data_IF_055766597279
#
_entry.id   IF_055766597279
#
_cell.length_a   1.000
_cell.length_b   1.000
_cell.length_c   1.000
_cell.angle_alpha   90.00
_cell.angle_beta   90.00
_cell.angle_gamma   90.00
#
_symmetry.space_group_name_H-M   'P 1'
#
loop_
_entity.id
_entity.type
_entity.pdbx_description
1 polymer ?
#
# COMPACT_ATOMS: atom_id res chain seq x y z
N UNK A 1 27.78 5.29 -5.95
CA UNK A 1 27.46 4.89 -5.20
C UNK A 1 25.61 4.80 -5.45
N UNK A 2 24.97 3.47 -4.46
CA UNK A 2 23.30 3.23 -4.73
C UNK A 2 22.66 4.21 -4.11
N UNK A 3 21.45 4.96 -4.37
CA UNK A 3 20.90 5.80 -3.64
C UNK A 3 20.02 5.41 -3.72
N UNK A 4 19.19 5.24 -2.16
CA UNK A 4 18.19 4.36 -1.70
C UNK A 4 16.81 5.33 -1.43
N UNK A 5 15.80 5.18 -2.08
CA UNK A 5 14.68 6.19 -1.93
C UNK A 5 13.53 5.55 -1.52
N UNK A 6 12.59 5.91 -0.22
CA UNK A 6 11.43 5.42 -0.07
C UNK A 6 10.41 6.42 -0.99
N UNK A 7 9.79 5.42 -1.60
CA UNK A 7 8.59 5.52 -2.77
C UNK A 7 7.35 6.07 -1.90
N UNK A 8 6.51 7.16 -2.57
CA UNK A 8 5.26 7.81 -2.15
C UNK A 8 4.28 6.53 -2.23
N UNK A 9 3.10 6.74 -1.93
CA UNK A 9 1.87 5.75 -1.91
C UNK A 9 2.23 5.46 -3.78
N UNK A 10 2.06 3.99 -3.76
CA UNK A 10 1.36 3.83 -5.09
C UNK A 10 -0.02 4.08 -5.62
N UNK A 11 -0.74 4.40 -4.72
CA UNK A 11 -2.17 4.92 -5.33
C UNK A 11 -2.01 6.54 -5.41
N UNK A 12 -1.40 7.29 -4.78
CA UNK A 12 -0.88 8.85 -5.32
C UNK A 12 0.00 9.37 -6.23
N UNK A 13 0.88 8.41 -6.71
CA UNK A 13 1.93 8.24 -7.58
C UNK A 13 2.20 7.31 -7.85
N UNK A 14 2.16 6.90 -9.38
CA UNK A 14 2.09 5.36 -10.67
C UNK A 14 3.87 5.44 -9.92
N UNK A 15 4.27 3.80 -10.29
CA UNK A 15 6.07 3.94 -10.11
C UNK A 15 6.35 4.09 -10.55
N UNK A 16 6.17 4.42 -12.27
CA UNK A 16 7.07 4.73 -13.59
C UNK A 16 7.00 5.99 -13.51
N UNK A 17 6.29 6.86 -13.04
CA UNK A 17 6.21 8.54 -12.77
C UNK A 17 6.79 8.92 -11.27
N UNK A 18 7.20 7.54 -10.79
CA UNK A 18 8.09 7.99 -9.32
C UNK A 18 9.62 7.78 -10.04
N UNK A 19 9.83 6.54 -10.61
CA UNK A 19 11.26 6.53 -11.40
C UNK A 19 11.48 7.24 -12.48
N UNK A 20 10.29 8.22 -13.03
CA UNK A 20 11.15 9.45 -14.07
C UNK A 20 11.57 10.54 -13.18
N UNK A 21 10.66 10.79 -11.65
CA UNK A 21 10.75 11.89 -11.43
C UNK A 21 12.29 11.39 -9.90
N UNK A 22 12.52 10.53 -10.71
CA UNK A 22 14.45 10.15 -9.81
C UNK A 22 15.16 10.33 -10.78
N UNK A 23 14.90 10.76 -12.01
CA UNK A 23 15.91 10.79 -13.39
C UNK A 23 16.27 9.16 -14.12
N UNK A 24 15.30 8.65 -14.04
CA UNK A 24 15.16 7.00 -14.64
C UNK A 24 13.96 7.15 -15.99
N UNK A 25 14.26 6.20 -16.59
CA UNK A 25 13.65 5.92 -18.29
C UNK A 25 11.80 5.47 -17.76
N UNK A 26 11.51 5.57 -16.88
CA UNK A 26 10.53 5.02 -16.15
C UNK A 26 10.27 3.90 -15.68
N UNK A 27 9.20 2.69 -15.03
CA UNK A 27 8.77 1.60 -15.45
C UNK A 27 8.93 0.99 -16.62
N UNK A 28 10.34 -0.05 -16.60
CA UNK A 28 10.66 -0.94 -18.45
C UNK A 28 11.34 -2.17 -17.78
N UNK A 29 11.80 -2.78 -18.78
CA UNK A 29 12.46 -4.32 -18.78
C UNK A 29 14.01 -3.96 -18.01
N UNK A 30 14.23 -2.68 -17.95
CA UNK A 30 15.96 -2.46 -17.03
C UNK A 30 15.61 -2.40 -16.16
N UNK A 31 14.50 -2.47 -15.29
CA UNK A 31 14.12 -2.09 -13.81
C UNK A 31 14.20 -3.61 -12.87
N UNK A 32 15.25 -3.78 -12.61
CA UNK A 32 14.95 -5.04 -11.01
C UNK A 32 14.16 -4.63 -9.95
N UNK A 33 13.79 -5.44 -9.79
CA UNK A 33 12.31 -5.53 -8.51
C UNK A 33 13.16 -7.19 -7.87
N UNK A 34 12.92 -6.82 -6.26
CA UNK A 34 13.84 -7.56 -5.26
C UNK A 34 12.78 -7.22 -4.37
N UNK A 35 11.59 -8.21 -4.00
CA UNK A 35 10.70 -7.94 -3.11
C UNK A 35 11.75 -8.66 -1.49
N UNK A 36 10.84 -7.60 -0.32
CA UNK A 36 11.19 -7.67 0.94
C UNK A 36 10.58 -8.57 1.69
N UNK A 37 11.51 -9.45 1.68
CA UNK A 37 11.03 -11.03 2.57
C UNK A 37 10.19 -10.78 4.03
N UNK A 38 9.05 -10.96 4.00
CA UNK A 38 8.33 -10.93 5.49
C UNK A 38 7.57 -9.76 5.51
N UNK A 39 7.13 -8.52 4.33
CA UNK A 39 6.51 -7.60 4.13
C UNK A 39 6.41 -7.56 2.54
N UNK A 40 5.16 -6.89 2.67
CA UNK A 40 4.23 -6.36 1.32
C UNK A 40 5.16 -5.41 0.45
N UNK A 41 6.61 -4.70 0.84
CA UNK A 41 7.10 -3.96 0.35
C UNK A 41 7.99 -4.42 -1.02
N UNK A 42 8.69 -4.30 -1.90
CA UNK A 42 9.25 -4.17 -2.77
C UNK A 42 10.29 -3.01 -3.20
N UNK A 43 12.31 -3.20 -3.59
CA UNK A 43 12.75 -2.47 -3.85
C UNK A 43 12.84 -2.92 -5.40
N UNK A 44 12.22 -1.72 -6.03
CA UNK A 44 13.13 -1.11 -7.73
C UNK A 44 14.41 -0.82 -7.89
N UNK A 45 15.46 -1.31 -8.29
CA UNK A 45 16.55 -0.73 -8.90
C UNK A 45 16.82 -0.09 -10.21
N UNK A 46 17.02 0.79 -10.34
CA UNK A 46 17.27 1.55 -12.22
C UNK A 46 18.26 2.27 -11.81
N UNK A 47 18.84 2.85 -13.22
CA UNK A 47 19.94 3.20 -14.03
C UNK A 47 19.44 4.76 -13.97
N UNK A 48 20.32 6.19 -13.84
CA UNK A 48 19.73 6.96 -13.90
C UNK A 48 21.78 7.69 -14.12
N UNK A 49 20.96 8.94 -14.79
CA UNK A 49 22.14 9.79 -15.13
C UNK A 49 23.63 10.24 -14.24
N UNK A 50 23.15 10.08 -12.73
CA UNK A 50 23.92 10.12 -11.51
C UNK A 50 24.40 8.77 -11.22
N UNK A 51 24.18 7.48 -11.14
CA UNK A 51 24.05 6.51 -11.08
C UNK A 51 23.32 5.69 -10.56
N UNK A 52 23.18 4.37 -10.28
CA UNK A 52 22.06 3.35 -10.04
C UNK A 52 21.64 4.07 -8.39
N UNK A 53 20.25 3.87 -8.87
CA UNK A 53 19.11 3.85 -7.58
C UNK A 53 18.19 3.09 -7.25
N UNK A 54 17.53 3.12 -6.27
CA UNK A 54 17.02 1.83 -5.99
C UNK A 54 15.38 2.89 -5.03
N UNK A 55 14.20 2.78 -5.31
CA UNK A 55 13.16 2.98 -4.80
C UNK A 55 12.13 1.46 -4.17
N UNK A 56 11.86 2.05 -2.49
CA UNK A 56 11.02 0.89 -2.05
C UNK A 56 9.89 1.42 -1.79
N UNK A 57 8.92 0.44 -1.97
CA UNK A 57 7.57 0.69 -2.06
C UNK A 57 7.34 0.66 -0.55
N UNK A 58 5.86 1.42 0.01
CA UNK A 58 5.51 1.66 0.94
C UNK A 58 4.87 -0.32 1.34
N UNK A 59 5.22 -0.65 2.68
CA UNK A 59 4.26 -1.85 2.96
C UNK A 59 3.38 -2.23 3.44
N UNK A 60 2.47 -2.04 2.03
CA UNK A 60 0.74 -1.97 2.06
C UNK A 60 0.55 -3.23 0.67
N UNK A 61 -0.83 -3.30 1.30
CA UNK A 61 -1.11 -5.10 0.67
C UNK A 61 -2.56 -4.69 0.27
N UNK A 62 -3.01 -4.06 -0.98
CA UNK A 62 -3.94 -3.81 -1.58
C UNK A 62 -4.90 -5.14 -1.32
N UNK A 63 -6.66 -4.95 -0.34
CA UNK A 63 -7.07 -5.80 -0.36
C UNK A 63 -8.18 -5.76 -1.22
N UNK A 64 -8.60 -4.77 -2.14
CA UNK A 64 -9.88 -4.84 -2.91
C UNK A 64 -10.35 -3.64 -3.18
N UNK A 65 -11.28 -3.55 -4.05
CA UNK A 65 -12.44 -2.46 -4.04
C UNK A 65 -13.60 -2.14 -3.61
N UNK A 66 -13.81 -1.69 -3.01
CA UNK A 66 -15.16 -1.31 -2.63
C UNK A 66 -16.05 0.26 -2.47
N UNK A 67 -17.25 0.27 -3.66
CA UNK A 67 -17.50 1.51 -4.25
C UNK A 67 -16.31 2.53 -4.16
N UNK A 68 -15.41 2.29 -5.18
CA UNK A 68 -14.14 3.16 -5.31
C UNK A 68 -13.55 3.40 -4.57
N UNK A 69 -13.42 2.88 -3.63
CA UNK A 69 -12.34 2.85 -2.18
C UNK A 69 -11.59 1.73 -1.47
N UNK A 70 -10.47 1.78 -2.04
CA UNK A 70 -9.29 1.21 -1.84
C UNK A 70 -9.78 0.47 -0.16
N UNK A 71 -9.45 -0.89 -0.27
CA UNK A 71 -8.86 -1.54 1.17
C UNK A 71 -7.78 -2.35 1.60
N UNK A 72 -6.99 -1.26 2.17
CA UNK A 72 -5.54 -1.83 2.22
C UNK A 72 -5.14 -2.38 3.28
N UNK A 73 -4.24 -2.90 3.78
CA UNK A 73 -3.52 -3.67 4.94
C UNK A 73 -2.27 -2.78 5.20
N UNK A 74 -1.80 -2.19 6.04
CA UNK A 74 -0.47 -1.52 6.20
C UNK A 74 -0.11 -2.52 6.93
N UNK A 75 1.64 -3.32 6.69
CA UNK A 75 1.89 -4.12 7.48
C UNK A 75 3.19 -3.74 8.20
N UNK A 76 3.39 -2.24 8.47
CA UNK A 76 4.19 -1.90 9.21
C UNK A 76 3.49 -1.16 10.97
N UNK A 77 2.24 -0.67 10.63
CA UNK A 77 0.90 -0.55 11.58
C UNK A 77 0.14 -1.82 12.22
N UNK A 78 -0.33 -2.69 10.62
CA UNK A 78 -1.24 -3.82 11.33
C UNK A 78 -2.09 -3.38 11.12
N UNK A 79 -2.67 -1.99 10.93
CA UNK A 79 -3.96 -1.10 10.33
C UNK A 79 -4.30 -2.21 8.65
N UNK A 80 -5.83 -2.02 8.83
CA UNK A 80 -7.05 -1.85 7.91
C UNK A 80 -7.36 -0.86 7.68
N UNK A 81 -6.81 -0.24 6.25
CA UNK A 81 -7.31 1.24 5.75
C UNK A 81 -7.99 1.51 4.80
N UNK A 82 -9.36 2.08 4.73
CA UNK A 82 -9.99 2.33 3.79
C UNK A 82 -9.41 3.54 3.05
N UNK A 83 -8.98 3.48 1.82
CA UNK A 83 -7.80 4.61 1.21
C UNK A 83 -9.03 5.29 -0.03
N UNK A 84 -9.36 6.35 -0.07
CA UNK A 84 -10.05 6.82 -1.29
C UNK A 84 -9.42 8.09 -2.18
N UNK A 85 -9.27 7.60 -3.77
CA UNK A 85 -8.31 8.70 -4.17
C UNK A 85 -9.30 9.59 -5.03
N UNK A 86 -9.26 10.96 -4.75
CA UNK A 86 -9.54 11.94 -5.49
C UNK A 86 -8.46 12.40 -6.43
N UNK A 87 -9.30 12.14 -7.86
CA UNK A 87 -8.61 12.88 -9.08
C UNK A 87 -8.94 14.34 -9.00
N UNK A 88 -7.38 14.70 -9.27
CA UNK A 88 -7.61 16.53 -9.20
C UNK A 88 -7.29 16.60 -11.01
N UNK A 89 -7.94 17.04 -11.45
CA UNK A 89 -7.42 17.69 -12.91
C UNK A 89 -6.50 17.88 -13.65
N UNK A 90 -5.71 18.57 -12.69
CA UNK A 90 -4.40 19.79 -13.12
C UNK A 90 -3.19 19.46 -12.60
N UNK A 91 -3.31 18.02 -11.29
CA UNK A 91 -2.31 18.01 -10.80
C UNK A 91 -1.45 16.74 -10.90
N UNK A 92 -0.25 16.27 -11.10
CA UNK A 92 0.85 15.75 -11.35
C UNK A 92 0.50 14.24 -10.30
N UNK A 93 -0.03 15.03 -9.11
CA UNK A 93 -0.12 13.84 -7.95
C UNK A 93 -1.92 13.53 -7.66
N UNK A 94 -2.02 12.41 -6.94
CA UNK A 94 -3.22 12.24 -6.14
C UNK A 94 -3.80 12.57 -5.02
N UNK A 95 -5.21 13.30 -4.78
CA UNK A 95 -4.98 13.20 -2.91
C UNK A 95 -5.94 11.94 -2.61
N UNK A 96 -4.92 11.33 -1.50
CA UNK A 96 -5.51 10.41 -1.43
C UNK A 96 -6.41 10.65 0.93
N UNK A 97 -7.42 10.27 0.58
CA UNK A 97 -7.95 10.12 2.62
C UNK A 97 -7.66 8.77 2.65
N UNK A 98 -7.42 8.37 4.06
CA UNK A 98 -7.37 7.42 4.72
C UNK A 98 -8.33 7.40 6.03
N UNK A 99 -9.39 6.46 5.97
CA UNK A 99 -9.85 5.80 7.42
C UNK A 99 -9.23 4.60 7.96
N UNK A 100 -9.06 4.60 8.97
CA UNK A 100 -8.80 2.98 10.03
C UNK A 100 -9.59 2.45 10.08
N UNK A 101 -9.99 1.13 9.54
CA UNK A 101 -10.98 0.63 9.52
C UNK A 101 -11.02 -0.45 10.50
N UNK A 102 -9.76 -0.63 10.97
CA UNK A 102 -9.27 -1.96 12.25
C UNK A 102 -8.27 -2.38 12.29
N UNK A 103 -7.68 -2.89 13.28
CA UNK A 103 -6.13 -3.74 13.29
C UNK A 103 -6.79 -5.47 13.35
N UNK A 104 -8.07 -5.66 13.03
CA UNK A 104 -8.41 -6.96 12.70
C UNK A 104 -9.27 -7.64 11.96
N UNK A 105 -9.42 -8.49 11.14
CA UNK A 105 -10.39 -8.46 10.67
C UNK A 105 -11.92 -8.73 10.64
N UNK A 106 -12.04 -8.66 12.05
CA UNK A 106 -13.33 -8.44 12.39
C UNK A 106 -13.60 -7.18 12.58
N UNK A 107 -12.99 -6.37 12.89
CA UNK A 107 -13.33 -4.92 12.87
C UNK A 107 -13.27 -4.24 11.79
N UNK A 108 -12.04 -4.48 10.82
CA UNK A 108 -12.54 -4.01 9.27
C UNK A 108 -13.59 -4.34 9.14
N UNK A 109 -14.14 -5.80 8.95
CA UNK A 109 -15.31 -6.14 8.49
C UNK A 109 -16.53 -5.73 9.22
N UNK A 110 -16.64 -5.44 9.98
CA UNK A 110 -17.70 -4.43 10.96
C UNK A 110 -17.71 -2.99 10.09
N UNK A 111 -16.41 -2.54 10.22
CA UNK A 111 -16.49 -0.91 9.78
C UNK A 111 -16.97 -0.87 8.48
N UNK A 112 -16.80 -1.67 7.78
CA UNK A 112 -17.18 -1.93 6.24
C UNK A 112 -18.59 -2.16 5.99
N UNK A 113 -19.56 -3.16 6.92
CA UNK A 113 -20.86 -3.28 6.81
C UNK A 113 -21.65 -2.02 7.30
N UNK A 114 -20.90 -1.22 8.35
CA UNK A 114 -21.44 0.17 9.12
C UNK A 114 -21.29 1.33 8.01
N UNK A 115 -19.92 1.20 7.02
CA UNK A 115 -20.27 2.12 5.61
C UNK A 115 -20.80 1.55 5.10
N UNK A 116 -20.92 0.48 4.39
CA UNK A 116 -22.50 -0.17 3.70
C UNK A 116 -23.30 -1.38 3.73
N UNK A 117 -24.31 -0.79 4.85
CA UNK A 117 -25.00 -1.67 5.08
C UNK A 117 -25.58 -2.69 4.43
N UNK A 118 -26.11 -2.17 2.82
CA UNK A 118 -26.62 -2.80 2.36
C UNK A 118 -25.84 -3.80 1.10
N UNK A 119 -24.53 -4.06 1.73
CA UNK A 119 -23.52 -4.36 0.54
C UNK A 119 -23.46 -6.13 1.21
N UNK A 120 -23.79 -7.35 0.69
CA UNK A 120 -23.82 -8.24 1.38
C UNK A 120 -22.82 -9.29 0.75
N UNK A 121 -22.31 -8.79 -0.53
CA UNK A 121 -20.98 -9.46 -1.22
C UNK A 121 -19.72 -8.23 -1.29
N UNK A 122 -18.97 -9.29 -0.62
CA UNK A 122 -17.25 -8.27 -0.69
C UNK A 122 -16.14 -9.08 -1.35
N UNK A 123 -15.73 -8.28 -2.42
CA UNK A 123 -14.68 -9.00 -3.37
C UNK A 123 -13.31 -8.25 -3.00
N UNK A 124 -12.86 -8.62 -1.65
CA UNK A 124 -11.69 -8.70 -1.08
C UNK A 124 -10.72 -9.86 -1.11
N UNK A 125 -9.73 -9.40 -1.37
CA UNK A 125 -8.42 -10.84 -1.65
C UNK A 125 -7.41 -10.80 -0.31
N UNK A 126 -8.25 -11.04 0.85
CA UNK A 126 -7.34 -11.44 2.16
C UNK A 126 -6.91 -12.75 2.20
N UNK A 127 -5.76 -12.51 2.60
CA UNK A 127 -4.70 -13.89 2.83
C UNK A 127 -5.43 -14.36 3.97
N UNK A 128 -5.09 -15.88 4.07
CA UNK A 128 -5.39 -16.74 5.22
C UNK A 128 -4.75 -16.04 6.62
N UNK A 129 -3.57 -15.49 6.54
CA UNK A 129 -2.62 -14.80 8.15
C UNK A 129 -3.33 -13.68 8.42
N UNK A 130 -4.56 -12.94 7.43
CA UNK A 130 -4.56 -11.96 7.88
C UNK A 130 -6.01 -11.89 8.43
N UNK A 131 -6.90 -13.36 8.06
CA UNK A 131 -8.32 -13.86 8.78
C UNK A 131 -8.23 -14.28 10.25
N UNK A 132 -6.88 -15.03 10.65
CA UNK A 132 -6.83 -15.96 11.02
C UNK A 132 -5.82 -14.75 12.58
N UNK A 133 -5.12 -13.54 12.09
CA UNK A 133 -4.90 -12.72 12.77
C UNK A 133 -6.47 -12.20 13.90
N UNK A 134 -6.50 -13.50 15.02
CA UNK A 134 -7.23 -12.88 16.33
C UNK A 134 -5.96 -12.57 17.23
N UNK A 135 -5.33 -11.42 17.30
CA UNK A 135 -5.02 -10.92 18.87
C UNK A 135 -3.70 -11.26 18.73
N UNK A 136 -2.16 -10.25 18.13
CA UNK A 136 -1.24 -10.59 18.98
C UNK A 136 -0.19 -9.74 19.20
N UNK A 137 -1.19 -8.39 19.20
CA UNK A 137 -0.64 -7.32 19.66
C UNK A 137 -1.20 -6.60 21.23
N UNK A 138 -1.22 -7.85 21.80
CA UNK A 138 -1.24 -7.93 23.61
C UNK A 138 0.16 -8.01 24.21
N UNK A 139 1.04 -9.01 23.65
CA UNK A 139 2.09 -8.88 24.16
C UNK A 139 3.56 -7.55 24.49
N UNK A 140 3.03 -6.75 23.58
CA UNK A 140 4.27 -5.60 24.20
C UNK A 140 4.14 -4.69 25.16
N UNK A 141 3.02 -4.44 26.03
CA UNK A 141 2.94 -3.73 27.27
C UNK A 141 3.37 -4.24 28.22
N UNK A 142 3.75 -5.31 28.64
CA UNK A 142 3.89 -6.05 29.80
C UNK A 142 5.69 -6.51 30.33
N UNK A 143 6.85 -5.58 29.45
CA UNK A 143 7.82 -6.17 30.09
C UNK A 143 8.41 -4.30 29.88
#
# INVERSE_FOLDING_TARGET
>A
MNTVIQAKPLLEMALDAQIRAHGGRGYNCGVKIKPNIGSYSCQYTFDTPEGEKTLITQNTLNLGLVDGNFVVHDGDTGEFKLITVKKIARAPYRLSYEKVLGVTYQEMMWALQLIWPNQTIWQLNIPEALRLSTVKVIAKALH
#
